data_IF_439516135170
#
_entry.id   IF_439516135170
#
_cell.length_a   1.000
_cell.length_b   1.000
_cell.length_c   1.000
_cell.angle_alpha   90.00
_cell.angle_beta   90.00
_cell.angle_gamma   90.00
#
_symmetry.space_group_name_H-M   'P 1'
#
loop_
_entity.id
_entity.type
_entity.pdbx_description
1 polymer ?
#
# COMPACT_ATOMS: atom_id res chain seq x y z
N UNK A 1 31.78 40.95 -24.22
CA UNK A 1 32.61 41.29 -23.04
C UNK A 1 32.64 40.92 -21.94
N UNK A 2 32.61 39.61 -21.11
CA UNK A 2 33.49 38.20 -21.17
C UNK A 2 34.78 38.73 -20.16
N UNK A 3 34.49 38.54 -19.21
CA UNK A 3 35.47 36.67 -18.93
C UNK A 3 35.26 36.38 -17.41
N UNK A 4 34.25 35.42 -16.85
CA UNK A 4 35.05 34.00 -16.53
C UNK A 4 36.58 34.02 -16.44
N UNK A 5 36.49 33.63 -15.47
CA UNK A 5 37.90 32.64 -15.12
C UNK A 5 37.74 31.76 -13.87
N UNK A 6 37.84 30.64 -14.22
CA UNK A 6 37.95 29.49 -13.30
C UNK A 6 39.47 29.01 -12.86
N UNK A 7 40.46 28.79 -12.41
CA UNK A 7 41.25 28.20 -12.13
C UNK A 7 41.58 26.74 -12.43
N UNK A 8 41.83 26.10 -13.42
CA UNK A 8 42.67 24.60 -13.86
C UNK A 8 44.02 24.71 -12.79
N UNK A 9 44.43 23.61 -12.70
CA UNK A 9 45.81 22.68 -12.73
C UNK A 9 45.78 21.96 -11.96
N UNK A 10 46.58 20.64 -11.85
CA UNK A 10 46.73 19.56 -13.52
C UNK A 10 47.48 18.55 -12.63
N UNK A 11 46.70 17.28 -13.47
CA UNK A 11 47.86 15.66 -13.79
C UNK A 11 48.63 15.08 -12.23
N UNK A 12 48.65 13.86 -12.70
CA UNK A 12 49.13 13.16 -13.88
C UNK A 12 48.69 11.67 -13.02
N UNK A 13 48.28 10.84 -14.26
CA UNK A 13 48.88 9.45 -14.26
C UNK A 13 49.23 8.32 -13.08
N UNK A 14 49.14 6.75 -13.16
CA UNK A 14 48.86 5.63 -14.45
C UNK A 14 48.45 4.41 -13.29
N UNK A 15 47.75 3.75 -14.23
CA UNK A 15 47.54 2.01 -13.80
C UNK A 15 48.48 1.18 -13.62
N UNK A 16 48.47 -0.08 -13.26
CA UNK A 16 47.35 -1.20 -12.50
C UNK A 16 47.80 -1.68 -11.18
N UNK A 17 46.63 -2.75 -10.90
CA UNK A 17 46.82 -3.44 -10.12
C UNK A 17 45.52 -4.51 -9.61
N UNK A 18 45.39 -5.42 -10.41
CA UNK A 18 44.47 -6.69 -10.11
C UNK A 18 44.66 -7.68 -9.05
N UNK A 19 43.66 -7.66 -8.00
CA UNK A 19 43.21 -8.60 -7.36
C UNK A 19 42.04 -9.36 -7.10
N UNK A 20 41.42 -10.17 -7.64
CA UNK A 20 39.90 -11.05 -7.87
C UNK A 20 39.51 -10.53 -6.57
N UNK A 21 38.18 -10.31 -6.19
CA UNK A 21 37.36 -10.51 -5.28
C UNK A 21 35.82 -10.70 -5.83
N UNK A 22 35.08 -12.09 -6.24
CA UNK A 22 33.87 -12.02 -6.46
C UNK A 22 33.39 -11.17 -5.34
N UNK A 23 32.02 -10.68 -5.10
CA UNK A 23 31.17 -9.96 -4.85
C UNK A 23 29.78 -10.93 -5.19
N UNK A 24 29.62 -11.93 -4.39
CA UNK A 24 28.09 -12.45 -4.63
C UNK A 24 27.20 -11.17 -4.66
N UNK A 25 26.40 -11.33 -5.46
CA UNK A 25 25.43 -10.54 -5.50
C UNK A 25 24.64 -10.35 -4.69
N UNK A 26 24.16 -8.86 -3.44
CA UNK A 26 23.11 -8.57 -2.89
C UNK A 26 21.93 -9.01 -3.09
N UNK A 27 21.32 -10.57 -2.99
CA UNK A 27 20.55 -11.10 -2.74
C UNK A 27 19.23 -10.04 -2.02
N UNK A 28 18.53 -9.25 -2.84
CA UNK A 28 17.45 -8.38 -2.70
C UNK A 28 16.45 -8.96 -1.62
N UNK A 29 16.66 -8.37 -0.13
CA UNK A 29 16.18 -9.46 1.17
C UNK A 29 14.37 -8.40 0.48
N UNK A 30 13.49 -8.92 0.24
CA UNK A 30 12.28 -8.66 0.26
C UNK A 30 12.01 -8.96 1.66
N UNK A 31 12.26 -7.78 2.22
CA UNK A 31 10.90 -8.26 3.74
C UNK A 31 9.88 -8.20 3.24
N UNK A 32 9.65 -9.82 3.67
CA UNK A 32 8.18 -10.29 3.91
C UNK A 32 7.46 -9.75 4.84
N UNK A 33 7.28 -8.51 5.23
CA UNK A 33 6.77 -7.78 6.41
C UNK A 33 4.83 -8.76 6.52
N UNK A 34 5.45 -10.03 6.61
CA UNK A 34 4.20 -11.11 7.01
C UNK A 34 4.43 -11.91 8.24
N UNK A 35 5.42 -11.63 8.96
CA UNK A 35 5.58 -11.80 10.14
C UNK A 35 4.57 -11.14 11.51
N UNK A 36 3.65 -11.90 11.89
CA UNK A 36 2.50 -11.02 13.26
C UNK A 36 3.51 -11.19 14.31
N UNK A 37 3.16 -9.54 14.31
CA UNK A 37 3.44 -9.27 15.89
C UNK A 37 2.45 -8.25 16.27
N UNK A 38 1.24 -8.59 16.80
CA UNK A 38 -0.39 -8.03 16.52
C UNK A 38 -0.22 -6.78 18.14
N UNK A 39 1.02 -6.73 18.25
CA UNK A 39 1.12 -6.20 19.46
C UNK A 39 1.17 -4.59 19.91
N UNK A 40 2.43 -4.33 18.61
CA UNK A 40 2.13 -2.64 18.40
C UNK A 40 1.47 -2.04 17.77
N UNK A 41 0.66 -2.58 17.38
CA UNK A 41 -0.78 -2.49 15.63
C UNK A 41 -1.79 -1.75 16.91
N UNK A 42 -2.50 -1.32 17.90
CA UNK A 42 -3.36 -1.08 18.93
C UNK A 42 -3.14 0.40 19.04
N UNK A 43 -2.33 1.35 19.09
CA UNK A 43 -2.58 2.70 19.33
C UNK A 43 -3.47 3.14 18.12
N UNK A 44 -4.15 3.73 18.26
CA UNK A 44 -4.81 4.91 17.19
C UNK A 44 -3.86 5.94 16.69
N UNK A 45 -3.48 6.03 15.55
CA UNK A 45 -2.90 7.33 15.03
C UNK A 45 -4.14 8.38 14.39
N UNK A 46 -3.54 8.94 14.75
CA UNK A 46 -4.07 10.55 14.36
C UNK A 46 -4.87 10.36 12.58
N UNK A 47 -5.72 10.32 12.65
CA UNK A 47 -6.35 10.44 11.16
C UNK A 47 -6.70 9.06 10.84
N UNK A 48 -6.75 7.85 11.63
CA UNK A 48 -7.29 6.33 11.18
C UNK A 48 -8.65 6.61 11.73
N UNK A 49 -9.66 6.07 10.88
CA UNK A 49 -11.11 5.98 10.32
C UNK A 49 -11.64 5.23 11.63
N UNK A 50 -12.17 5.53 12.60
CA UNK A 50 -13.42 5.04 13.34
C UNK A 50 -14.37 3.39 12.65
N UNK A 51 -14.29 3.21 13.43
CA UNK A 51 -15.01 1.67 12.97
C UNK A 51 -16.05 1.45 13.37
N UNK A 52 -17.16 1.47 12.77
CA UNK A 52 -18.53 1.24 13.22
C UNK A 52 -18.75 -0.39 14.05
N UNK A 53 -18.95 0.28 15.19
CA UNK A 53 -18.70 -1.01 16.27
C UNK A 53 -20.12 -1.96 15.98
N UNK A 54 -21.10 -1.55 15.53
CA UNK A 54 -22.46 -2.19 15.33
C UNK A 54 -22.48 -2.30 13.69
N UNK A 55 -22.59 -3.20 13.42
CA UNK A 55 -22.73 -3.85 12.25
C UNK A 55 -24.04 -3.43 11.50
N UNK A 56 -25.23 -4.02 12.14
CA UNK A 56 -26.75 -3.26 12.11
C UNK A 56 -26.94 -2.10 11.52
N UNK A 57 -26.11 -1.10 11.59
CA UNK A 57 -25.88 -0.09 11.41
C UNK A 57 -25.02 0.90 9.99
N UNK A 58 -24.62 -0.42 10.15
CA UNK A 58 -23.89 -0.52 8.69
C UNK A 58 -24.60 -0.86 7.38
N UNK A 59 -24.57 0.39 6.44
CA UNK A 59 -25.15 -0.28 5.28
C UNK A 59 -24.79 0.51 3.88
N UNK A 60 -25.02 -0.23 3.21
CA UNK A 60 -24.25 0.27 1.43
C UNK A 60 -25.44 0.87 0.99
N UNK A 61 -26.05 2.34 0.83
CA UNK A 61 -27.04 3.04 0.19
C UNK A 61 -26.94 3.96 -1.36
N UNK A 62 -27.79 3.63 -1.64
CA UNK A 62 -27.58 4.44 -3.15
C UNK A 62 -28.18 5.54 -3.29
N UNK A 63 -26.94 6.61 -2.81
CA UNK A 63 -27.36 8.77 -2.97
C UNK A 63 -28.59 8.74 -3.94
N UNK A 64 -29.49 9.23 -3.74
CA UNK A 64 -30.67 9.69 -4.52
C UNK A 64 -30.15 10.67 -5.47
N UNK A 65 -30.16 10.66 -6.54
CA UNK A 65 -30.32 12.19 -7.53
C UNK A 65 -30.29 13.51 -7.28
N UNK A 66 -31.09 13.71 -6.58
CA UNK A 66 -31.71 15.38 -6.18
C UNK A 66 -30.78 15.40 -5.14
N UNK A 67 -30.39 14.37 -3.82
CA UNK A 67 -29.36 14.99 -3.29
C UNK A 67 -27.81 14.81 -3.55
N UNK A 68 -27.75 14.10 -4.91
CA UNK A 68 -26.09 14.10 -5.33
C UNK A 68 -26.43 15.52 -5.98
N UNK A 69 -27.30 15.61 -6.48
CA UNK A 69 -27.50 17.23 -7.60
C UNK A 69 -26.73 18.56 -6.74
N UNK A 70 -27.27 18.49 -5.58
CA UNK A 70 -27.52 19.78 -4.32
C UNK A 70 -25.72 19.46 -4.11
N UNK A 71 -24.92 18.57 -4.03
CA UNK A 71 -23.71 18.55 -3.88
C UNK A 71 -22.46 17.18 -3.89
N UNK A 72 -22.31 17.27 -5.31
CA UNK A 72 -21.78 16.22 -6.10
C UNK A 72 -20.21 15.78 -5.39
N UNK A 73 -19.74 16.77 -5.08
CA UNK A 73 -18.84 16.27 -4.10
C UNK A 73 -18.57 15.80 -2.80
N UNK A 74 -19.69 15.76 -2.22
CA UNK A 74 -19.50 14.84 -1.03
C UNK A 74 -20.12 13.66 -1.26
N UNK A 75 -20.61 13.12 -2.94
CA UNK A 75 -20.53 11.59 -2.93
C UNK A 75 -19.82 10.72 -3.66
N UNK A 76 -18.90 11.79 -4.59
CA UNK A 76 -18.10 11.41 -5.29
C UNK A 76 -16.83 10.58 -4.44
N UNK A 77 -16.75 9.43 -4.59
CA UNK A 77 -15.37 8.68 -3.76
C UNK A 77 -14.07 9.52 -3.77
N UNK A 78 -13.71 9.37 -2.68
CA UNK A 78 -12.39 10.35 -2.32
C UNK A 78 -10.93 9.66 -2.36
N UNK A 79 -11.12 8.00 -2.60
CA UNK A 79 -9.90 6.72 -2.68
C UNK A 79 -11.12 6.08 -3.23
N UNK A 80 -10.42 5.05 -4.28
CA UNK A 80 -10.59 3.92 -5.00
C UNK A 80 -9.52 3.14 -5.01
N UNK A 81 -9.63 1.81 -4.45
CA UNK A 81 -8.77 1.07 -4.23
C UNK A 81 -8.74 -0.70 -5.15
N UNK A 82 -8.59 -0.49 -6.43
CA UNK A 82 -8.70 -1.66 -7.41
C UNK A 82 -7.55 -2.68 -7.22
N UNK A 83 -7.95 -3.77 -6.24
CA UNK A 83 -6.16 -4.50 -6.18
C UNK A 83 -5.18 -4.28 -6.91
N UNK A 84 -4.28 -5.10 -7.67
CA UNK A 84 -3.08 -4.74 -8.57
C UNK A 84 -2.52 -3.16 -8.98
N UNK A 85 -3.86 -2.17 -9.39
CA UNK A 85 -3.34 -1.32 -10.13
C UNK A 85 -2.89 -0.06 -8.94
N UNK A 86 -3.24 -0.17 -7.74
CA UNK A 86 -2.62 0.54 -6.82
C UNK A 86 -1.51 0.24 -5.75
N UNK A 87 -0.41 -0.67 -6.27
CA UNK A 87 0.45 -1.28 -5.58
C UNK A 87 1.55 -0.18 -5.73
N UNK A 88 1.63 0.88 -6.49
CA UNK A 88 2.78 2.07 -6.34
C UNK A 88 2.07 2.81 -4.90
N UNK A 89 0.65 3.21 -4.68
CA UNK A 89 -0.04 3.79 -3.63
C UNK A 89 0.50 2.71 -1.97
N UNK A 90 0.54 2.12 -1.93
CA UNK A 90 0.62 0.98 -0.93
C UNK A 90 2.21 1.01 -0.41
N UNK A 91 3.51 1.34 -1.25
CA UNK A 91 4.41 1.31 -1.51
C UNK A 91 4.65 2.97 -0.96
N UNK A 92 4.41 3.79 -1.10
CA UNK A 92 4.09 4.66 -0.05
C UNK A 92 3.17 5.37 1.05
N UNK A 93 2.41 4.84 0.70
CA UNK A 93 1.64 4.50 2.39
C UNK A 93 2.50 3.65 3.34
N UNK A 94 3.25 2.69 2.90
CA UNK A 94 4.30 2.10 4.21
C UNK A 94 5.44 3.00 4.23
N UNK A 95 5.94 3.85 3.54
CA UNK A 95 6.90 4.57 4.17
C UNK A 95 6.95 6.00 4.03
N UNK A 96 5.54 6.55 4.46
CA UNK A 96 4.77 7.46 4.83
C UNK A 96 4.00 7.32 6.30
N UNK A 97 3.92 5.85 6.69
CA UNK A 97 3.20 5.52 8.44
C UNK A 97 3.35 7.23 9.37
N UNK A 98 2.25 7.14 9.22
CA UNK A 98 2.65 8.43 10.80
C UNK A 98 2.72 9.85 10.58
N UNK A 99 2.69 9.91 8.85
CA UNK A 99 2.75 11.52 7.96
C UNK A 99 1.47 11.70 7.87
N UNK A 100 0.89 12.59 8.66
CA UNK A 100 -0.99 12.41 8.43
C UNK A 100 -1.07 13.93 7.09
N UNK A 101 0.42 14.16 6.61
CA UNK A 101 0.11 15.46 5.51
C UNK A 101 0.14 14.84 4.15
N UNK A 102 0.22 13.18 4.05
CA UNK A 102 -0.20 12.76 2.96
C UNK A 102 -1.64 11.82 3.38
N UNK A 103 -2.39 12.37 2.87
CA UNK A 103 -3.80 12.42 3.08
C UNK A 103 -4.42 10.77 2.36
N UNK A 104 -3.63 10.73 0.93
CA UNK A 104 -3.78 9.90 0.11
C UNK A 104 -2.82 8.59 0.73
N UNK A 105 -2.13 8.35 1.46
CA UNK A 105 -1.35 7.37 2.00
C UNK A 105 -1.78 7.03 3.22
N UNK A 106 -2.77 8.05 4.02
CA UNK A 106 -3.40 7.79 5.23
C UNK A 106 -4.44 7.11 4.88
N UNK A 107 -5.85 7.26 4.05
CA UNK A 107 -6.71 6.63 2.99
C UNK A 107 -6.06 5.33 2.84
N UNK A 108 -5.38 5.33 2.64
CA UNK A 108 -5.01 4.18 1.89
C UNK A 108 -4.59 2.93 3.03
N UNK A 109 -3.93 3.76 4.39
CA UNK A 109 -3.91 2.59 5.35
C UNK A 109 -5.25 2.43 6.49
N UNK A 110 -5.94 3.60 6.22
CA UNK A 110 -7.45 2.89 6.70
C UNK A 110 -8.40 2.38 6.01
N UNK A 111 -8.14 1.98 4.46
CA UNK A 111 -9.14 1.55 3.95
C UNK A 111 -8.36 -0.15 3.76
N UNK A 112 -7.52 -0.27 3.88
CA UNK A 112 -6.65 -2.01 4.22
C UNK A 112 -6.85 -2.06 5.61
N UNK A 113 -7.15 -1.55 6.67
CA UNK A 113 -7.74 -1.39 8.66
C UNK A 113 -8.97 -2.11 7.72
N UNK A 114 -9.82 -1.60 7.21
CA UNK A 114 -10.76 -1.63 7.09
C UNK A 114 -11.32 -3.08 6.32
N UNK A 115 -10.67 -3.49 5.01
CA UNK A 115 -10.92 -4.62 4.28
C UNK A 115 -10.41 -5.91 5.17
N UNK A 116 -9.74 -5.70 6.70
CA UNK A 116 -9.45 -6.86 7.38
C UNK A 116 -10.93 -6.84 8.32
N UNK A 117 -11.48 -6.07 8.98
CA UNK A 117 -12.50 -5.64 9.67
C UNK A 117 -13.48 -6.97 8.94
N UNK A 118 -13.37 -6.67 7.57
CA UNK A 118 -14.82 -6.70 6.54
C UNK A 118 -14.29 -8.36 6.45
N UNK A 119 -13.02 -9.08 6.20
CA UNK A 119 -12.40 -10.19 5.82
C UNK A 119 -13.09 -11.18 7.37
N UNK A 120 -12.69 -10.70 8.53
CA UNK A 120 -12.96 -11.18 9.68
C UNK A 120 -14.49 -11.58 9.66
N UNK A 121 -15.61 -10.24 9.87
CA UNK A 121 -17.01 -10.60 10.06
C UNK A 121 -17.51 -11.18 8.44
N UNK A 122 -16.61 -11.40 7.01
CA UNK A 122 -17.40 -12.22 6.13
C UNK A 122 -17.10 -13.72 6.69
N UNK A 123 -15.31 -13.80 6.71
CA UNK A 123 -15.61 -15.38 7.40
C UNK A 123 -16.55 -15.90 8.36
N UNK A 124 -16.93 -14.99 9.68
CA UNK A 124 -18.08 -15.38 10.45
C UNK A 124 -19.56 -15.78 9.41
N UNK A 125 -19.73 -15.22 8.81
CA UNK A 125 -20.77 -15.32 7.94
C UNK A 125 -21.06 -16.89 7.24
N UNK A 126 -19.93 -16.88 6.55
CA UNK A 126 -19.54 -17.93 5.36
C UNK A 126 -19.37 -19.26 6.51
N UNK A 127 -19.12 -20.71 5.71
CA UNK A 127 -18.59 -21.79 6.44
C UNK A 127 -17.30 -21.36 6.93
N UNK A 128 -16.83 -20.35 7.89
CA UNK A 128 -15.85 -20.08 8.56
C UNK A 128 -14.71 -19.74 7.51
N UNK A 129 -13.16 -20.23 8.24
CA UNK A 129 -11.85 -20.22 7.63
C UNK A 129 -11.72 -20.84 6.72
N UNK A 130 -12.74 -21.93 6.25
CA UNK A 130 -12.22 -23.09 5.72
C UNK A 130 -12.67 -21.95 3.95
N UNK A 131 -13.61 -21.24 3.41
CA UNK A 131 -13.89 -20.95 2.53
C UNK A 131 -12.67 -19.61 1.90
N UNK A 132 -12.18 -19.19 3.15
CA UNK A 132 -10.98 -18.14 2.93
C UNK A 132 -9.54 -18.84 2.27
N UNK A 133 -9.43 -19.83 3.57
CA UNK A 133 -8.39 -20.72 2.81
C UNK A 133 -8.88 -21.47 1.34
N UNK A 134 -10.01 -21.87 0.78
CA UNK A 134 -9.77 -22.33 -0.28
C UNK A 134 -9.78 -20.70 -1.38
N UNK A 135 -10.28 -19.69 -1.04
CA UNK A 135 -9.74 -18.85 -1.94
C UNK A 135 -8.63 -18.36 -1.48
N UNK A 136 -7.91 -18.03 -0.74
CA UNK A 136 -6.07 -18.36 -0.71
C UNK A 136 -5.34 -19.13 -1.54
N UNK A 137 -6.10 -20.51 -1.64
CA UNK A 137 -5.12 -21.90 -2.72
C UNK A 137 -5.61 -21.12 -4.07
N UNK A 138 -6.80 -20.56 -4.42
CA UNK A 138 -7.49 -20.70 -6.36
C UNK A 138 -6.61 -19.22 -6.53
N UNK A 139 -6.17 -18.30 -5.52
CA UNK A 139 -5.53 -16.98 -5.77
C UNK A 139 -4.15 -17.41 -5.96
N UNK A 140 -3.78 -18.46 -5.19
CA UNK A 140 -1.91 -18.89 -5.52
C UNK A 140 -2.36 -19.80 -6.68
N UNK A 141 -2.99 -20.72 -7.18
CA UNK A 141 -2.90 -21.36 -8.36
C UNK A 141 -2.98 -20.57 -9.49
N UNK A 142 -4.06 -19.50 -9.94
CA UNK A 142 -4.57 -18.45 -10.34
C UNK A 142 -3.10 -17.20 -10.56
N UNK A 143 -2.14 -17.12 -9.97
CA UNK A 143 -1.53 -16.30 -9.36
C UNK A 143 -0.81 -15.37 -11.01
N UNK A 144 -0.22 -16.41 -11.60
CA UNK A 144 0.52 -15.81 -12.97
C UNK A 144 -0.74 -15.45 -13.70
N UNK A 145 -1.77 -16.10 -14.26
CA UNK A 145 -3.12 -15.30 -15.16
C UNK A 145 -3.32 -14.53 -14.50
N UNK A 146 -3.71 -14.24 -12.82
CA UNK A 146 -4.22 -13.06 -12.50
C UNK A 146 -2.79 -11.97 -12.86
N UNK A 147 -2.11 -11.98 -12.41
CA UNK A 147 -0.89 -11.60 -12.54
C UNK A 147 -0.38 -10.43 -14.79
N UNK A 148 -1.21 -11.59 -15.36
CA UNK A 148 -0.94 -11.02 -16.84
C UNK A 148 -2.29 -10.66 -17.05
N UNK A 149 -3.18 -10.21 -16.65
CA UNK A 149 -4.65 -9.57 -16.85
C UNK A 149 -4.53 -8.42 -16.55
N UNK A 150 -3.06 -7.73 -16.12
CA UNK A 150 -3.19 -6.03 -15.90
C UNK A 150 -2.21 -5.66 -16.67
#
# INVERSE_FOLDING_TARGET
MDSSTCPVLSHASESPGKIGSSIPSKMDRTLDLESGTNHELSKPVPGMWRFPTNPDLCCIYRVPDCLREVNPKAYTPQLVLIGPLHRSLKSHALKSRGDITKAKSLGYLNTEAHKKIYLVEFAKRVEGNKVVEELKRKIKEDEDMIRASY
#
